data_IF_250993904903
#
_entry.id   IF_250993904903
#
_cell.length_a   1.000
_cell.length_b   1.000
_cell.length_c   1.000
_cell.angle_alpha   90.00
_cell.angle_beta   90.00
_cell.angle_gamma   90.00
#
_symmetry.space_group_name_H-M   'P 1'
#
loop_
_entity.id
_entity.type
_entity.pdbx_description
1 polymer ?
#
# COMPACT_ATOMS: atom_id res chain seq x y z
N UNK A 1 1.38 28.39 -32.53
CA UNK A 1 0.33 27.54 -32.08
C UNK A 1 0.83 26.86 -31.21
N UNK A 2 0.23 26.04 -30.04
CA UNK A 2 -0.36 25.11 -29.45
C UNK A 2 -0.74 24.07 -29.57
N UNK A 3 0.11 22.99 -29.65
CA UNK A 3 -0.68 21.71 -29.86
C UNK A 3 -0.91 20.69 -28.83
N UNK A 4 -0.63 20.75 -27.86
CA UNK A 4 -0.90 19.69 -26.86
C UNK A 4 -0.32 20.99 -25.55
N UNK A 5 -1.28 20.19 -24.81
CA UNK A 5 -1.00 20.92 -23.40
C UNK A 5 -1.28 19.07 -22.11
N UNK A 6 -0.20 18.78 -21.46
CA UNK A 6 -0.36 17.69 -20.47
C UNK A 6 -0.48 18.62 -19.24
N UNK A 7 -1.65 17.90 -18.40
CA UNK A 7 -1.38 18.21 -16.76
C UNK A 7 -0.93 16.76 -16.15
N UNK A 8 -0.50 17.29 -14.86
CA UNK A 8 -0.25 16.28 -13.95
C UNK A 8 -1.21 16.43 -13.01
N UNK A 9 -1.97 15.07 -12.01
CA UNK A 9 -3.03 15.07 -11.21
C UNK A 9 -2.30 15.73 -9.70
N UNK A 10 -1.90 15.07 -9.02
CA UNK A 10 -1.54 14.83 -7.91
C UNK A 10 -0.59 16.35 -7.62
N UNK A 11 -1.17 17.47 -6.65
CA UNK A 11 -0.59 18.61 -6.53
C UNK A 11 -0.58 19.76 -7.66
N UNK A 12 -1.56 18.99 -8.66
CA UNK A 12 -1.83 19.79 -9.70
C UNK A 12 -3.52 20.11 -9.66
N UNK A 13 -4.50 19.16 -9.87
CA UNK A 13 -5.94 19.21 -9.99
C UNK A 13 -6.31 19.44 -8.48
N UNK A 14 -5.43 19.05 -7.60
CA UNK A 14 -6.25 18.60 -6.08
C UNK A 14 -4.92 18.56 -5.09
N UNK A 15 -4.97 19.05 -4.07
CA UNK A 15 -4.26 18.71 -2.65
C UNK A 15 -4.20 17.66 -2.55
N UNK A 16 -3.32 16.68 -2.29
CA UNK A 16 -3.21 15.15 -2.93
C UNK A 16 -3.14 14.74 -1.10
N UNK A 17 -2.22 15.41 -0.21
CA UNK A 17 -2.23 14.94 1.21
C UNK A 17 -3.69 14.20 1.89
N UNK A 18 -4.73 15.29 1.75
CA UNK A 18 -5.85 14.52 2.44
C UNK A 18 -6.79 13.62 1.98
N UNK A 19 -6.50 13.37 0.83
CA UNK A 19 -7.13 11.73 0.11
C UNK A 19 -6.15 10.74 0.28
N UNK A 20 -4.70 10.82 0.61
CA UNK A 20 -3.47 9.93 0.92
C UNK A 20 -4.06 9.48 2.41
N UNK A 21 -4.16 10.07 3.49
CA UNK A 21 -4.56 10.17 5.12
C UNK A 21 -5.86 9.70 5.41
N UNK A 22 -6.97 9.23 4.38
CA UNK A 22 -8.50 9.54 4.57
C UNK A 22 -7.94 7.89 3.99
N UNK A 23 -7.54 7.39 3.16
CA UNK A 23 -7.03 6.39 2.51
C UNK A 23 -6.47 5.51 3.67
N UNK A 24 -4.89 5.78 3.89
CA UNK A 24 -4.56 5.28 5.22
C UNK A 24 -5.26 5.21 6.06
N UNK A 25 -6.31 5.90 6.76
CA UNK A 25 -7.13 5.73 8.23
C UNK A 25 -8.02 4.28 7.89
N UNK A 26 -8.85 4.74 6.01
CA UNK A 26 -9.95 3.32 6.28
C UNK A 26 -8.89 2.00 6.02
N UNK A 27 -7.98 2.10 5.36
CA UNK A 27 -7.12 0.55 5.57
C UNK A 27 -7.07 0.08 6.82
N UNK A 28 -6.30 1.04 7.74
CA UNK A 28 -6.08 0.51 8.82
C UNK A 28 -7.35 0.45 9.63
N UNK A 29 -8.61 0.73 9.22
CA UNK A 29 -9.77 0.40 9.86
C UNK A 29 -10.29 -0.62 9.55
N UNK A 30 -9.89 -0.92 8.62
CA UNK A 30 -10.23 -2.52 7.73
C UNK A 30 -9.09 -3.36 8.33
N UNK A 31 -7.65 -3.39 8.49
CA UNK A 31 -7.22 -4.23 9.09
C UNK A 31 -7.48 -4.75 10.33
N UNK A 32 -7.76 -3.56 10.86
CA UNK A 32 -7.91 -3.91 12.63
C UNK A 32 -9.33 -4.79 12.82
N UNK A 33 -9.95 -4.63 11.69
CA UNK A 33 -11.31 -5.25 11.56
C UNK A 33 -11.53 -6.95 11.52
N UNK A 34 -11.01 -6.35 9.59
CA UNK A 34 -10.69 -7.78 9.37
C UNK A 34 -9.49 -9.00 9.31
N UNK A 35 -8.29 -8.32 9.56
CA UNK A 35 -6.90 -9.19 9.96
C UNK A 35 -6.29 -8.62 11.72
N UNK A 36 -6.98 -8.92 12.54
CA UNK A 36 -6.83 -9.22 13.75
C UNK A 36 -5.60 -9.49 14.34
N UNK A 37 -5.22 -10.23 13.99
CA UNK A 37 -3.48 -11.28 14.23
C UNK A 37 -2.36 -9.99 13.79
N UNK A 38 -2.82 -9.40 12.61
CA UNK A 38 -1.47 -8.04 12.31
C UNK A 38 -1.37 -7.18 13.66
N UNK A 39 -2.20 -6.71 14.03
CA UNK A 39 -2.44 -5.88 15.24
C UNK A 39 -1.68 -4.71 14.41
N UNK A 40 -1.54 -3.77 15.60
CA UNK A 40 -0.77 -2.49 15.27
C UNK A 40 0.31 -2.31 14.46
N UNK A 41 0.33 -2.34 13.56
CA UNK A 41 1.89 -2.50 12.38
C UNK A 41 2.84 -1.03 12.55
N UNK A 42 3.53 -0.80 13.30
CA UNK A 42 5.00 0.34 13.19
C UNK A 42 4.69 0.83 11.23
N UNK A 43 5.04 1.81 11.51
CA UNK A 43 5.15 2.70 9.87
C UNK A 43 6.47 2.00 9.27
N UNK A 44 7.34 1.77 10.48
CA UNK A 44 8.67 1.28 10.14
C UNK A 44 8.90 -0.09 9.91
N UNK A 45 8.08 -1.16 10.26
CA UNK A 45 8.20 -2.57 9.46
C UNK A 45 7.37 -2.78 8.21
N UNK A 46 6.40 -1.68 7.98
CA UNK A 46 5.88 -1.46 6.43
C UNK A 46 6.81 -0.94 5.59
N UNK A 47 7.56 -0.14 5.64
CA UNK A 47 8.89 0.51 5.40
C UNK A 47 9.91 -0.60 5.22
N UNK A 48 10.55 -1.11 6.06
CA UNK A 48 11.42 -2.56 5.74
C UNK A 48 10.83 -3.47 4.83
N UNK A 49 9.98 -3.69 5.21
CA UNK A 49 9.45 -4.74 3.98
C UNK A 49 9.39 -4.06 2.31
N UNK A 50 8.79 -2.62 2.50
CA UNK A 50 8.89 -2.31 1.15
C UNK A 50 10.41 -1.97 0.33
N UNK A 51 11.36 -1.62 1.32
CA UNK A 51 12.48 -1.51 0.92
C UNK A 51 13.10 -2.83 0.47
N UNK A 52 12.82 -3.82 1.01
CA UNK A 52 13.04 -5.12 0.83
C UNK A 52 12.93 -5.76 -0.88
N UNK A 53 11.64 -5.45 -1.24
CA UNK A 53 11.01 -5.46 -2.34
C UNK A 53 11.49 -4.81 -3.21
N UNK A 54 11.51 -3.27 -3.49
CA UNK A 54 12.59 -2.54 -3.45
C UNK A 54 13.80 -3.21 -4.46
N UNK A 55 14.69 -3.42 -3.26
CA UNK A 55 15.75 -3.88 -3.70
C UNK A 55 15.93 -5.55 -4.66
N UNK A 56 14.85 -6.16 -4.13
CA UNK A 56 14.72 -7.70 -4.89
C UNK A 56 14.21 -7.18 -6.62
N UNK A 57 13.17 -6.25 -6.66
CA UNK A 57 12.87 -5.74 -7.76
C UNK A 57 12.89 -4.75 -7.59
N UNK A 58 13.99 -3.49 -8.47
CA UNK A 58 13.35 -2.45 -8.54
C UNK A 58 12.44 -1.85 -9.25
N UNK A 59 11.82 -2.55 -10.16
CA UNK A 59 10.69 -2.60 -11.07
C UNK A 59 9.58 -2.17 -10.59
N UNK A 60 9.53 -2.43 -9.45
CA UNK A 60 8.18 -2.06 -8.30
C UNK A 60 7.93 -0.52 -7.96
N UNK A 61 9.02 0.43 -7.97
CA UNK A 61 9.09 1.41 -8.49
C UNK A 61 7.80 2.08 -9.41
N UNK A 62 7.92 2.07 -10.54
CA UNK A 62 6.29 1.61 -11.33
C UNK A 62 5.43 1.38 -11.47
N UNK A 63 5.14 0.88 -10.35
CA UNK A 63 3.83 -0.18 -9.67
C UNK A 63 3.45 -0.30 -8.52
N UNK A 64 3.26 1.01 -8.07
CA UNK A 64 2.91 1.81 -6.27
C UNK A 64 1.58 0.75 -5.85
N UNK A 65 0.88 0.60 -6.87
CA UNK A 65 -0.30 -0.31 -6.28
C UNK A 65 -0.83 -1.95 -5.87
N UNK A 66 0.75 -2.34 -7.23
CA UNK A 66 1.29 -3.93 -6.73
C UNK A 66 2.68 -3.88 -5.52
N UNK A 67 2.86 -3.22 -5.33
CA UNK A 67 3.69 -2.85 -4.55
C UNK A 67 3.49 -2.76 -2.82
N UNK A 68 2.44 -1.60 -2.83
CA UNK A 68 1.00 -2.24 -1.57
C UNK A 68 0.58 -3.01 -1.32
N UNK A 69 0.41 -3.61 -2.45
CA UNK A 69 -0.44 -4.89 -2.22
C UNK A 69 0.86 -6.19 -1.34
N UNK A 70 2.00 -6.23 -2.10
CA UNK A 70 2.92 -7.26 -1.82
C UNK A 70 3.29 -6.76 -0.63
N UNK A 71 3.54 -5.39 0.18
CA UNK A 71 4.14 -5.12 1.30
C UNK A 71 2.76 -5.52 2.62
N UNK A 72 1.67 -5.70 2.04
CA UNK A 72 0.19 -5.77 3.26
C UNK A 72 0.69 -7.32 2.94
N UNK A 73 0.28 -8.08 2.05
CA UNK A 73 0.80 -9.34 1.82
C UNK A 73 1.58 -10.15 3.19
N UNK A 74 2.99 -9.51 2.85
CA UNK A 74 4.61 -9.98 3.92
C UNK A 74 3.80 -9.50 5.26
N UNK A 75 3.32 -8.43 5.45
CA UNK A 75 3.44 -8.21 6.71
C UNK A 75 2.07 -9.24 7.49
N UNK A 76 1.01 -9.60 6.74
CA UNK A 76 -0.07 -10.61 7.22
C UNK A 76 0.27 -11.75 7.29
N UNK A 77 1.73 -12.51 6.19
CA UNK A 77 1.73 -13.59 6.28
C UNK A 77 2.88 -13.94 7.89
N UNK A 78 4.06 -12.46 8.00
CA UNK A 78 4.99 -12.47 9.06
C UNK A 78 3.79 -12.04 10.10
N UNK A 79 2.31 -11.77 10.89
CA UNK A 79 1.51 -11.92 11.52
C UNK A 79 0.75 -13.20 11.76
N UNK A 80 1.39 -14.23 11.20
CA UNK A 80 0.99 -15.60 10.93
C UNK A 80 -0.26 -16.10 10.46
N UNK A 81 -0.58 -15.19 8.93
CA UNK A 81 -1.54 -15.73 8.53
C UNK A 81 -1.10 -16.54 7.02
N UNK A 82 -2.17 -17.59 7.12
CA UNK A 82 -1.53 -18.75 5.97
C UNK A 82 -1.40 -17.75 4.85
N UNK A 83 -0.54 -17.71 3.51
CA UNK A 83 -0.07 -17.74 2.63
C UNK A 83 -1.15 -17.13 1.69
N UNK A 84 -2.83 -18.15 1.35
CA UNK A 84 -3.98 -17.84 1.02
C UNK A 84 -4.57 -16.77 1.75
N UNK A 85 -4.82 -16.68 2.72
CA UNK A 85 -5.31 -15.81 3.23
C UNK A 85 -4.98 -14.83 3.35
N UNK A 86 -3.29 -14.31 3.78
CA UNK A 86 -2.63 -13.05 3.71
C UNK A 86 -2.91 -12.61 2.27
N UNK A 87 -2.82 -13.27 1.03
CA UNK A 87 -3.35 -12.77 -0.29
C UNK A 87 -4.83 -12.30 -0.17
N UNK A 88 -5.73 -13.04 -0.12
CA UNK A 88 -6.88 -12.48 0.32
C UNK A 88 -7.16 -11.37 0.83
N UNK A 89 -6.65 -11.16 2.20
CA UNK A 89 -7.00 -9.74 2.61
C UNK A 89 -6.36 -8.74 2.11
N UNK A 90 -4.81 -9.17 1.92
CA UNK A 90 -3.80 -7.66 1.08
C UNK A 90 -5.05 -7.72 -0.46
N UNK A 91 -5.59 -8.29 -1.15
CA UNK A 91 -6.33 -7.98 -2.23
C UNK A 91 -7.91 -7.27 -2.05
N UNK A 92 -8.37 -7.49 -0.82
CA UNK A 92 -9.83 -7.35 -0.20
C UNK A 92 -9.58 -5.81 0.47
N UNK A 93 -8.40 -5.48 0.85
CA UNK A 93 -7.97 -4.10 1.50
C UNK A 93 -7.36 -3.06 0.30
N UNK A 94 -7.73 -3.62 -0.90
CA UNK A 94 -6.86 -2.65 -1.76
C UNK A 94 -8.35 -1.78 -2.80
#
# INVERSE_FOLDING_TARGET
>A
MIKLVTFDLDDTLWDTAPAIVGAEAALRDWLAEHAPKLGPVPVEHLWEIRSRLLDEDPSFKHRISALRRRVLFHALEDAGYDSDEAQQLADESF
#
